data_IF_245593948140
#
_entry.id   IF_245593948140
#
_cell.length_a   1.000
_cell.length_b   1.000
_cell.length_c   1.000
_cell.angle_alpha   90.00
_cell.angle_beta   90.00
_cell.angle_gamma   90.00
#
_symmetry.space_group_name_H-M   'P 1'
#
loop_
_entity.id
_entity.type
_entity.pdbx_description
1 polymer ?
#
# COMPACT_ATOMS: atom_id res chain seq x y z
N UNK A 1 0.54 -20.37 -1.23
CA UNK A 1 1.46 -19.26 -1.26
C UNK A 1 1.10 -18.51 0.53
N UNK A 2 2.07 -18.24 1.05
CA UNK A 2 2.17 -17.13 1.91
C UNK A 2 1.86 -15.46 1.69
N UNK A 3 1.18 -14.88 1.88
CA UNK A 3 1.50 -13.65 1.90
C UNK A 3 2.90 -13.39 1.78
N UNK A 4 3.30 -11.95 1.19
CA UNK A 4 4.31 -11.29 1.44
C UNK A 4 3.90 -10.13 1.98
N UNK A 5 4.99 -9.61 3.12
CA UNK A 5 5.17 -8.51 3.84
C UNK A 5 4.97 -7.53 3.47
N UNK A 6 4.47 -6.50 4.09
CA UNK A 6 4.67 -4.54 3.56
C UNK A 6 6.07 -4.04 3.62
N UNK A 7 5.97 -3.57 2.80
CA UNK A 7 7.14 -2.76 2.42
C UNK A 7 7.78 -2.09 3.69
N UNK A 8 8.74 -2.17 3.72
CA UNK A 8 9.84 -1.76 4.77
C UNK A 8 9.93 -0.07 4.38
N UNK A 9 10.45 0.63 5.70
CA UNK A 9 10.86 1.79 5.60
C UNK A 9 11.91 2.02 4.59
N UNK A 10 12.96 1.62 4.55
CA UNK A 10 14.13 0.92 3.76
C UNK A 10 13.84 0.51 2.14
N UNK A 11 13.12 -0.35 2.10
CA UNK A 11 12.53 -0.51 0.34
C UNK A 11 11.34 0.80 0.07
N UNK A 12 10.77 1.41 0.88
CA UNK A 12 9.94 2.94 0.51
C UNK A 12 10.90 3.85 -0.02
N UNK A 13 11.85 4.21 0.66
CA UNK A 13 12.98 4.93 0.60
C UNK A 13 13.91 4.68 -1.00
N UNK A 14 13.87 3.22 -1.06
CA UNK A 14 14.26 2.90 -2.36
C UNK A 14 13.46 3.12 -3.34
N UNK A 15 12.18 2.81 -3.16
CA UNK A 15 11.39 3.07 -4.16
C UNK A 15 11.24 4.63 -4.69
N UNK A 16 11.08 5.28 -3.84
CA UNK A 16 11.10 7.18 -3.62
C UNK A 16 12.22 7.33 -4.71
N UNK A 17 13.46 7.21 -4.06
CA UNK A 17 15.03 7.17 -5.03
C UNK A 17 14.43 6.72 -6.74
N UNK A 18 14.31 5.67 -6.68
CA UNK A 18 14.40 5.09 -8.34
C UNK A 18 13.55 5.98 -9.16
N UNK A 19 12.25 5.96 -8.12
CA UNK A 19 10.74 6.82 -8.79
C UNK A 19 11.28 8.21 -9.14
N UNK A 20 12.13 8.76 -8.16
CA UNK A 20 12.57 10.63 -8.87
C UNK A 20 13.50 10.40 -9.81
N UNK A 21 14.41 9.09 -10.04
CA UNK A 21 15.26 9.13 -11.00
C UNK A 21 15.00 8.68 -12.31
N UNK A 22 13.08 8.72 -12.43
CA UNK A 22 12.23 8.13 -14.02
C UNK A 22 12.18 6.51 -13.95
N UNK A 23 12.41 5.88 -12.94
CA UNK A 23 12.36 4.42 -13.25
C UNK A 23 11.35 3.85 -13.57
N UNK A 24 10.73 3.03 -14.25
CA UNK A 24 9.23 2.05 -14.44
C UNK A 24 9.11 1.48 -13.20
N UNK A 25 7.94 1.16 -12.93
CA UNK A 25 7.91 0.28 -11.75
C UNK A 25 8.02 -1.28 -11.63
N UNK A 26 8.18 -1.37 -13.09
CA UNK A 26 9.06 -3.14 -13.42
C UNK A 26 10.38 -2.84 -13.25
N UNK A 27 11.10 -2.04 -13.65
CA UNK A 27 12.42 -1.42 -13.45
C UNK A 27 12.70 -1.62 -12.16
N UNK A 28 12.29 -0.95 -10.97
CA UNK A 28 12.21 -1.44 -9.92
C UNK A 28 11.74 -2.21 -8.74
N UNK A 29 10.71 -2.88 -9.34
CA UNK A 29 10.75 -4.49 -8.92
C UNK A 29 12.07 -5.46 -9.22
N UNK A 30 12.45 -5.26 -9.78
CA UNK A 30 13.48 -5.71 -10.64
C UNK A 30 14.62 -5.51 -9.65
N UNK A 31 14.70 -3.89 -9.13
CA UNK A 31 15.31 -3.52 -8.89
C UNK A 31 16.08 -4.21 -7.31
N UNK A 32 15.04 -4.13 -6.80
CA UNK A 32 14.40 -4.40 -5.21
C UNK A 32 13.94 -5.57 -4.84
N UNK A 33 13.48 -6.63 -5.94
CA UNK A 33 12.63 -7.76 -5.22
C UNK A 33 11.76 -7.76 -5.27
N UNK A 34 11.00 -6.79 -4.92
CA UNK A 34 9.16 -6.83 -4.81
C UNK A 34 8.37 -6.90 -6.55
N UNK A 35 7.32 -7.07 -5.92
CA UNK A 35 5.86 -7.41 -6.78
C UNK A 35 5.78 -5.73 -7.67
N UNK A 36 5.59 -6.06 -9.17
CA UNK A 36 5.49 -4.67 -9.60
C UNK A 36 4.04 -4.16 -8.47
N UNK A 37 3.01 -5.18 -8.80
CA UNK A 37 1.62 -4.60 -8.31
C UNK A 37 1.94 -3.81 -6.52
N UNK A 38 2.84 -4.23 -6.15
CA UNK A 38 3.15 -3.92 -4.46
C UNK A 38 4.04 -2.09 -4.39
N UNK A 39 5.09 -2.39 -5.68
CA UNK A 39 5.38 -0.80 -5.91
C UNK A 39 4.40 0.02 -6.77
N UNK A 40 3.22 -0.76 -7.39
CA UNK A 40 2.36 0.55 -7.61
C UNK A 40 1.17 1.03 -6.87
N UNK A 41 0.93 -0.19 -6.09
CA UNK A 41 -0.16 0.36 -4.64
C UNK A 41 0.75 1.41 -3.87
N UNK A 42 2.06 1.19 -3.62
CA UNK A 42 2.89 2.11 -2.95
C UNK A 42 2.90 3.60 -3.48
N UNK A 43 3.36 3.58 -4.81
CA UNK A 43 2.92 4.84 -5.43
C UNK A 43 2.01 5.48 -5.36
N UNK A 44 0.91 4.99 -5.78
CA UNK A 44 -0.73 5.63 -5.77
C UNK A 44 -1.16 6.14 -4.67
N UNK A 45 -0.63 5.19 -3.70
CA UNK A 45 -1.63 5.33 -1.98
C UNK A 45 -0.42 6.28 -1.36
N UNK A 46 1.15 6.61 -1.85
CA UNK A 46 2.05 6.94 -0.97
C UNK A 46 2.15 6.82 0.70
N UNK A 47 1.94 8.22 1.07
CA UNK A 47 1.71 7.84 2.75
C UNK A 47 0.71 7.19 3.61
N UNK A 48 -0.02 6.65 2.41
CA UNK A 48 -1.36 5.64 3.10
C UNK A 48 -1.19 4.50 2.60
N UNK A 49 -0.02 4.28 2.06
CA UNK A 49 0.37 2.70 2.18
C UNK A 49 0.28 1.70 3.65
N UNK A 50 0.08 0.82 3.60
CA UNK A 50 0.49 0.01 4.94
C UNK A 50 -1.08 0.48 6.03
N UNK A 51 -1.30 1.94 5.81
CA UNK A 51 -2.29 2.11 6.94
C UNK A 51 -3.40 1.44 7.18
N UNK A 52 -4.33 0.71 8.24
CA UNK A 52 -5.71 0.11 8.21
C UNK A 52 -6.44 1.39 8.10
N UNK A 53 -7.25 1.03 7.28
CA UNK A 53 -8.93 1.74 7.50
C UNK A 53 -9.11 2.11 8.82
N UNK A 54 -9.52 3.00 9.31
CA UNK A 54 -10.14 3.29 10.83
C UNK A 54 -11.00 2.45 10.78
N UNK A 55 -11.48 1.96 11.36
CA UNK A 55 -12.42 1.31 12.23
C UNK A 55 -13.34 1.78 12.42
N UNK A 56 -13.11 2.66 12.80
CA UNK A 56 -14.55 3.88 12.65
C UNK A 56 -15.71 3.78 11.71
N UNK A 57 -15.40 4.13 10.42
CA UNK A 57 -16.03 3.95 9.37
C UNK A 57 -17.07 2.72 9.09
N UNK A 58 -16.41 1.54 9.57
CA UNK A 58 -17.09 0.62 9.55
C UNK A 58 -18.18 0.00 10.34
N UNK A 59 -17.85 0.71 11.90
CA UNK A 59 -18.55 0.70 13.09
C UNK A 59 -20.01 1.49 12.64
N UNK A 60 -19.72 2.68 12.31
CA UNK A 60 -21.01 3.54 12.18
C UNK A 60 -22.03 3.12 10.84
N UNK A 61 -21.74 2.57 10.20
CA UNK A 61 -22.24 1.84 9.10
C UNK A 61 -23.12 0.36 9.68
N UNK A 62 -22.70 -0.42 10.52
CA UNK A 62 -23.42 -1.70 11.73
C UNK A 62 -24.18 -1.15 12.42
N UNK A 63 -24.09 0.32 12.79
CA UNK A 63 -24.96 1.22 13.90
C UNK A 63 -26.39 1.48 13.21
N UNK A 64 -26.14 2.29 12.24
CA UNK A 64 -27.23 2.71 11.29
C UNK A 64 -28.15 1.59 10.69
N UNK A 65 -27.66 0.23 10.46
CA UNK A 65 -28.13 -0.79 9.60
C UNK A 65 -29.32 -1.66 11.64
N UNK A 66 -28.81 -1.20 12.17
CA UNK A 66 -29.82 -2.11 13.30
C UNK A 66 -30.60 -1.36 13.87
N UNK A 67 -30.79 0.22 13.58
CA UNK A 67 -31.89 1.21 13.95
C UNK A 67 -33.04 1.24 13.48
N UNK A 68 -33.12 0.37 12.33
CA UNK A 68 -34.03 0.24 11.15
C UNK A 68 -35.03 -1.41 11.76
N UNK A 69 -34.81 -2.37 12.63
CA UNK A 69 -35.12 -3.61 13.04
C UNK A 69 -36.05 -3.08 13.98
#
# INVERSE_FOLDING_TARGET
>A
MPRGTNLTDYEKGQIDTLKTAGNSARAISKAIGRSPGVIINYIILGKKYGQKKDQEGLKNCLIDRKEEL
#
